data_IF_088624760155
#
_entry.id   IF_088624760155
#
_cell.length_a   1.000
_cell.length_b   1.000
_cell.length_c   1.000
_cell.angle_alpha   90.00
_cell.angle_beta   90.00
_cell.angle_gamma   90.00
#
_symmetry.space_group_name_H-M   'P 1'
#
loop_
_entity.id
_entity.type
_entity.pdbx_description
1 polymer ?
#
# COMPACT_ATOMS: atom_id res chain seq x y z
N UNK A 1 15.89 -0.62 -9.06
CA UNK A 1 16.31 -2.37 -8.42
C UNK A 1 15.44 -2.75 -7.28
N UNK A 2 14.16 -1.70 -6.27
CA UNK A 2 13.23 -2.07 -5.68
C UNK A 2 12.18 -2.42 -6.40
N UNK A 3 11.66 -1.83 -7.92
CA UNK A 3 11.08 -2.21 -8.94
C UNK A 3 10.40 -3.96 -9.17
N UNK A 4 11.97 -4.12 -9.43
CA UNK A 4 12.36 -5.39 -9.37
C UNK A 4 12.35 -6.83 -8.52
N UNK A 5 12.19 -6.18 -7.22
CA UNK A 5 11.96 -6.97 -5.62
C UNK A 5 9.97 -7.15 -6.07
N UNK A 6 9.65 -5.80 -6.14
CA UNK A 6 8.19 -6.11 -6.05
C UNK A 6 7.48 -7.08 -7.30
N UNK A 7 8.06 -7.21 -8.31
CA UNK A 7 8.01 -8.23 -9.48
C UNK A 7 8.32 -9.47 -8.75
N UNK A 8 9.52 -9.73 -7.93
CA UNK A 8 9.20 -11.12 -7.36
C UNK A 8 8.29 -11.43 -6.25
N UNK A 9 7.69 -10.37 -5.72
CA UNK A 9 6.89 -10.66 -4.84
C UNK A 9 5.55 -10.57 -5.31
N UNK A 10 5.27 -9.90 -6.35
CA UNK A 10 4.31 -9.75 -7.16
C UNK A 10 4.08 -11.50 -8.31
N UNK A 11 5.32 -12.60 -8.12
CA UNK A 11 4.87 -13.75 -9.06
C UNK A 11 5.39 -14.75 -8.12
N UNK A 12 5.59 -14.52 -7.11
CA UNK A 12 5.37 -15.82 -5.43
C UNK A 12 4.31 -16.00 -6.00
N UNK A 13 3.83 -16.88 -5.94
CA UNK A 13 2.22 -17.58 -5.76
C UNK A 13 1.50 -16.88 -6.55
N UNK A 14 1.64 -16.73 -8.35
CA UNK A 14 1.08 -16.42 -8.77
C UNK A 14 0.42 -18.12 -9.30
N UNK A 15 -0.86 -17.55 -9.94
CA UNK A 15 -1.97 -18.68 -10.13
C UNK A 15 -1.33 -19.66 -11.71
N UNK A 16 -1.49 -20.38 -12.29
CA UNK A 16 -1.08 -20.87 -13.84
C UNK A 16 -2.75 -20.06 -14.89
N UNK A 17 -2.80 -19.30 -15.96
CA UNK A 17 -3.57 -19.11 -16.79
C UNK A 17 -3.36 -19.82 -17.91
N UNK A 18 -4.62 -19.54 -18.58
CA UNK A 18 -4.66 -20.05 -20.26
C UNK A 18 -3.70 -19.30 -20.82
N UNK A 19 -2.77 -19.79 -21.21
CA UNK A 19 -2.39 -18.87 -22.66
C UNK A 19 -2.97 -19.45 -23.93
N UNK A 20 -3.94 -18.58 -24.51
CA UNK A 20 -4.69 -18.64 -25.46
C UNK A 20 -4.04 -18.82 -26.58
N UNK A 21 -2.78 -17.74 -27.03
CA UNK A 21 -2.35 -18.23 -28.16
C UNK A 21 -1.73 -19.26 -28.35
N UNK A 22 -0.92 -19.76 -27.64
CA UNK A 22 0.21 -20.57 -27.80
C UNK A 22 -0.63 -21.75 -27.64
N UNK A 23 -2.05 -21.78 -27.04
CA UNK A 23 -2.89 -23.21 -26.92
C UNK A 23 -3.31 -23.38 -28.68
N UNK A 24 -3.89 -22.15 -29.08
CA UNK A 24 -4.50 -21.98 -30.50
C UNK A 24 -3.06 -22.44 -31.45
N UNK A 25 -2.05 -22.21 -31.10
CA UNK A 25 -0.75 -22.52 -32.16
C UNK A 25 -0.52 -23.84 -32.16
N UNK A 26 0.03 -24.41 -30.75
CA UNK A 26 0.15 -26.06 -30.18
C UNK A 26 -0.76 -26.64 -30.64
N UNK A 27 -2.48 -26.82 -31.00
CA UNK A 27 -3.71 -27.09 -30.80
C UNK A 27 -3.81 -27.70 -32.70
N UNK A 28 -3.01 -26.30 -33.27
CA UNK A 28 -3.19 -25.97 -34.75
C UNK A 28 -1.85 -27.02 -35.32
N UNK A 29 -1.15 -27.25 -34.42
CA UNK A 29 0.21 -27.79 -34.88
C UNK A 29 0.08 -29.33 -34.25
N UNK A 30 -0.63 -29.66 -33.56
CA UNK A 30 -0.89 -30.99 -33.12
C UNK A 30 -2.31 -31.88 -34.31
N UNK A 31 -2.42 -31.08 -35.55
CA UNK A 31 -3.43 -31.57 -35.99
C UNK A 31 -5.15 -31.65 -35.29
N UNK A 32 -5.59 -30.41 -35.07
CA UNK A 32 -6.53 -30.28 -34.06
C UNK A 32 -6.87 -30.69 -32.79
N UNK A 33 -6.02 -32.09 -32.33
CA UNK A 33 -5.79 -32.18 -31.09
C UNK A 33 -5.26 -30.83 -30.07
N UNK A 34 -6.63 -30.67 -29.02
CA UNK A 34 -6.27 -29.64 -27.81
C UNK A 34 -5.13 -29.82 -27.45
N UNK A 35 -3.78 -29.11 -27.21
CA UNK A 35 -3.06 -28.59 -26.61
C UNK A 35 -2.79 -27.54 -25.60
N UNK A 36 -3.37 -28.01 -24.38
CA UNK A 36 -3.41 -26.70 -23.57
C UNK A 36 -2.10 -26.43 -22.91
N UNK A 37 -1.95 -24.72 -23.17
CA UNK A 37 -0.43 -24.35 -22.00
C UNK A 37 -0.99 -23.35 -21.68
N UNK A 38 -0.32 -23.88 -20.27
CA UNK A 38 -0.71 -22.83 -19.31
C UNK A 38 0.72 -21.92 -19.27
N UNK A 39 0.37 -20.67 -18.44
CA UNK A 39 1.91 -19.39 -18.16
C UNK A 39 1.58 -19.24 -17.02
N UNK A 40 2.11 -18.62 -16.46
CA UNK A 40 2.08 -17.96 -14.80
C UNK A 40 1.56 -16.81 -15.04
N UNK A 41 -0.02 -16.31 -14.37
CA UNK A 41 -0.70 -14.78 -14.10
C UNK A 41 0.62 -13.61 -14.25
N UNK A 42 0.49 -13.25 -15.33
CA UNK A 42 1.41 -11.99 -15.40
C UNK A 42 0.80 -11.04 -14.39
N UNK A 43 -0.06 -10.67 -13.59
CA UNK A 43 -0.14 -9.68 -13.08
C UNK A 43 -0.70 -10.92 -11.38
N UNK A 44 -0.10 -10.38 -10.72
CA UNK A 44 -0.57 -10.89 -9.01
C UNK A 44 -1.98 -10.56 -8.45
N UNK A 45 -2.12 -12.02 -8.23
CA UNK A 45 -3.76 -11.95 -8.20
C UNK A 45 -3.84 -11.93 -6.01
N UNK A 46 -2.83 -11.05 -5.72
CA UNK A 46 -2.93 -10.42 -4.42
C UNK A 46 -3.27 -8.87 -4.34
N UNK A 47 -4.51 -9.00 -3.40
CA UNK A 47 -4.86 -7.81 -3.31
C UNK A 47 -4.21 -6.56 -2.20
N UNK A 48 -4.06 -5.52 -2.94
CA UNK A 48 -2.93 -4.61 -2.28
C UNK A 48 -3.85 -2.99 -1.97
N UNK A 49 -3.95 -2.59 -1.04
CA UNK A 49 -4.57 -1.27 -0.80
C UNK A 49 -3.40 -0.27 -0.29
N UNK A 50 -2.78 0.89 -1.15
CA UNK A 50 -1.98 1.82 -1.03
C UNK A 50 -2.40 2.64 -0.16
N UNK A 51 -2.13 3.76 0.68
CA UNK A 51 -2.15 4.38 1.53
C UNK A 51 -0.82 5.73 1.52
N UNK A 52 -1.53 6.83 0.79
CA UNK A 52 -0.01 8.04 0.46
C UNK A 52 -0.61 8.96 1.53
N UNK A 53 0.50 9.19 1.83
CA UNK A 53 0.97 10.57 2.64
C UNK A 53 1.43 11.59 1.52
N UNK A 54 0.44 13.13 1.36
CA UNK A 54 0.29 14.01 0.71
C UNK A 54 0.64 15.55 1.55
N UNK A 55 1.01 15.28 2.88
CA UNK A 55 1.69 16.74 3.62
C UNK A 55 3.06 17.03 3.02
N UNK A 56 3.24 18.15 3.07
CA UNK A 56 4.13 18.93 2.34
C UNK A 56 5.23 18.50 2.65
N UNK A 57 5.78 17.83 3.99
CA UNK A 57 6.91 17.00 4.37
C UNK A 57 7.18 16.23 3.18
N UNK A 58 6.12 15.30 2.71
CA UNK A 58 6.19 14.06 1.56
C UNK A 58 6.93 14.94 0.25
N UNK A 59 7.42 16.01 0.09
CA UNK A 59 7.53 16.96 -0.90
C UNK A 59 8.86 16.37 -1.36
N UNK A 60 9.91 16.33 -0.96
CA UNK A 60 11.17 15.27 -1.43
C UNK A 60 10.75 14.14 -1.59
N UNK A 61 9.95 13.31 -1.58
CA UNK A 61 9.98 12.00 -1.88
C UNK A 61 8.88 11.72 -3.14
N UNK A 62 7.98 12.73 -3.33
CA UNK A 62 7.19 12.26 -4.83
C UNK A 62 7.22 11.52 -5.45
N UNK A 63 8.56 11.67 -5.85
CA UNK A 63 8.61 10.84 -7.05
C UNK A 63 9.53 9.70 -6.92
N UNK A 64 9.56 9.11 -5.62
CA UNK A 64 10.07 7.92 -5.11
C UNK A 64 8.51 7.05 -5.24
N UNK A 65 7.59 7.88 -4.78
CA UNK A 65 6.56 7.60 -4.20
C UNK A 65 5.01 7.24 -5.58
N UNK A 66 6.29 8.15 -6.41
CA UNK A 66 5.32 8.00 -7.92
C UNK A 66 5.33 6.94 -8.64
N UNK A 67 7.04 6.52 -8.68
CA UNK A 67 8.07 5.57 -9.37
C UNK A 67 7.12 4.04 -8.25
N UNK A 68 6.73 4.02 -6.96
CA UNK A 68 6.59 3.28 -6.68
C UNK A 68 4.70 2.52 -7.07
N UNK A 69 4.46 3.58 -7.11
CA UNK A 69 3.04 3.72 -7.07
C UNK A 69 2.89 2.84 -8.91
N UNK A 70 3.63 3.82 -9.97
CA UNK A 70 3.81 3.28 -11.45
C UNK A 70 4.13 1.48 -11.02
N UNK A 71 4.88 1.48 -10.49
CA UNK A 71 5.48 -0.48 -10.58
C UNK A 71 4.60 -0.91 -10.30
N UNK A 72 3.87 -0.71 -8.67
CA UNK A 72 2.78 -1.76 -8.02
C UNK A 72 1.38 -1.68 -9.38
N UNK A 73 1.27 -0.51 -9.90
CA UNK A 73 0.10 -0.48 -10.73
C UNK A 73 0.41 -1.53 -11.51
N UNK A 74 1.63 -1.80 -12.42
CA UNK A 74 1.82 -2.72 -13.62
C UNK A 74 1.47 -3.93 -13.10
N UNK A 75 2.34 -4.53 -11.72
CA UNK A 75 2.32 -5.67 -11.23
C UNK A 75 0.96 -6.62 -10.36
N UNK A 76 0.80 -5.91 -9.93
CA UNK A 76 -1.10 -6.16 -8.82
C UNK A 76 -2.30 -6.17 -10.29
N UNK A 77 -3.13 -7.39 -10.00
CA UNK A 77 -4.02 -7.15 -10.75
C UNK A 77 -5.12 -6.45 -10.25
N UNK A 78 -5.18 -6.33 -8.54
CA UNK A 78 -6.07 -6.03 -8.04
C UNK A 78 -5.63 -4.54 -6.92
N UNK A 79 -5.02 -3.66 -7.75
CA UNK A 79 -4.81 -2.54 -6.76
C UNK A 79 -5.70 -1.58 -6.35
N UNK A 80 -6.32 -0.95 -5.51
CA UNK A 80 -6.29 0.36 -5.24
C UNK A 80 -5.65 1.18 -4.17
N UNK A 81 -5.93 2.84 -4.16
CA UNK A 81 -5.27 3.51 -3.39
C UNK A 81 -6.12 4.34 -3.04
N UNK A 82 -5.49 5.21 -1.41
CA UNK A 82 -6.00 6.29 -1.22
C UNK A 82 -4.96 7.75 -0.75
N UNK A 83 -5.43 8.32 -0.82
CA UNK A 83 -4.50 9.98 -0.18
C UNK A 83 -5.14 10.28 1.07
N UNK A 84 -3.97 10.41 2.06
CA UNK A 84 -4.55 11.33 3.05
C UNK A 84 -3.52 12.35 3.47
N UNK A 85 -3.55 13.36 4.52
CA UNK A 85 -2.26 13.90 5.28
C UNK A 85 -2.15 13.84 6.44
N UNK A 86 -0.48 14.38 6.39
CA UNK A 86 -0.17 13.65 7.43
C UNK A 86 -0.16 12.59 7.94
N UNK A 87 -1.26 12.20 8.64
CA UNK A 87 -2.15 11.13 9.37
C UNK A 87 -3.09 10.26 8.84
N UNK A 88 -3.76 9.12 9.15
CA UNK A 88 -5.05 8.53 8.56
C UNK A 88 -6.01 8.91 9.28
N UNK A 89 -7.13 9.60 8.96
CA UNK A 89 -8.53 10.41 9.71
C UNK A 89 -9.41 9.43 9.10
N UNK A 90 -10.82 10.57 9.59
CA UNK A 90 -12.08 10.12 9.26
C UNK A 90 -12.47 10.11 7.44
N UNK A 91 -11.69 10.65 6.83
CA UNK A 91 -11.69 10.82 5.25
C UNK A 91 -10.22 10.38 4.96
N UNK A 92 -10.63 10.10 3.49
CA UNK A 92 -9.29 9.34 2.53
C UNK A 92 -9.85 9.82 0.85
N UNK A 93 -9.42 10.19 0.61
CA UNK A 93 -9.54 10.52 -1.24
C UNK A 93 -8.93 9.76 -2.23
N UNK A 94 -9.22 9.94 -3.50
CA UNK A 94 -8.58 9.52 -4.35
C UNK A 94 -7.83 10.74 -5.76
N UNK A 95 -8.04 11.92 -5.40
CA UNK A 95 -7.83 13.11 -5.99
C UNK A 95 -7.40 14.24 -5.55
N UNK A 96 -6.26 15.17 -5.15
CA UNK A 96 -5.28 15.59 -5.00
C UNK A 96 -6.02 16.72 -5.38
N UNK A 97 -6.31 17.14 -6.49
CA UNK A 97 -7.12 18.32 -7.08
C UNK A 97 -8.80 18.52 -6.35
N UNK A 98 -9.34 17.60 -5.70
CA UNK A 98 -10.62 17.15 -4.84
C UNK A 98 -10.45 16.93 -3.88
N UNK A 99 -9.37 16.92 -3.24
CA UNK A 99 -9.15 16.30 -1.59
C UNK A 99 -10.47 17.09 -0.31
N UNK A 100 -11.01 18.26 -0.78
CA UNK A 100 -11.98 18.68 0.27
C UNK A 100 -13.85 18.50 -0.52
N UNK A 101 -13.92 17.81 -1.73
CA UNK A 101 -15.10 17.93 -2.71
C UNK A 101 -15.45 16.30 -2.77
N UNK A 102 -14.31 15.71 -2.98
CA UNK A 102 -14.31 13.95 -2.99
C UNK A 102 -13.93 13.43 -2.22
N UNK A 103 -13.90 13.47 -0.81
CA UNK A 103 -13.28 12.65 0.35
C UNK A 103 -14.59 11.22 0.69
N UNK A 104 -13.75 10.49 0.39
CA UNK A 104 -14.70 9.30 1.48
C UNK A 104 -14.26 8.76 2.56
N UNK A 105 -15.01 8.21 2.88
CA UNK A 105 -15.61 8.26 4.68
C UNK A 105 -14.60 6.79 4.82
N UNK A 106 -13.33 7.03 5.63
CA UNK A 106 -12.53 6.06 5.87
C UNK A 106 -13.03 4.61 6.58
N UNK A 107 -14.28 4.88 7.28
CA UNK A 107 -14.93 3.71 7.72
C UNK A 107 -15.74 2.99 6.56
N UNK A 108 -16.02 3.45 5.21
CA UNK A 108 -16.70 3.02 3.86
C UNK A 108 -15.46 2.53 3.32
N UNK A 109 -14.17 3.03 3.41
CA UNK A 109 -13.26 2.21 2.54
C UNK A 109 -12.42 0.79 3.42
N UNK A 110 -12.71 0.83 4.91
CA UNK A 110 -12.55 -0.44 5.95
C UNK A 110 -14.30 -1.39 5.63
N UNK A 111 -15.30 -1.04 4.97
CA UNK A 111 -16.23 -1.90 4.67
C UNK A 111 -15.97 -2.71 2.87
N UNK A 112 -15.07 -1.86 2.38
CA UNK A 112 -15.24 -1.95 0.87
C UNK A 112 -14.49 -3.07 0.80
N UNK A 113 -13.34 -3.39 1.51
CA UNK A 113 -11.93 -4.01 1.43
C UNK A 113 -12.31 -4.79 2.31
N UNK A 114 -12.01 -6.72 1.85
CA UNK A 114 -12.20 -7.26 2.79
C UNK A 114 -10.78 -7.72 3.51
N UNK A 115 -10.56 -8.43 4.55
CA UNK A 115 -9.05 -9.08 5.32
C UNK A 115 -8.32 -8.80 4.77
N UNK A 116 -8.55 -9.51 3.77
CA UNK A 116 -7.31 -10.24 2.73
C UNK A 116 -6.46 -9.11 1.86
N UNK A 117 -7.29 -7.98 1.68
CA UNK A 117 -5.91 -6.75 1.33
C UNK A 117 -4.61 -6.81 2.09
N UNK A 118 -3.64 -6.63 1.25
CA UNK A 118 -2.43 -6.10 1.58
C UNK A 118 -2.29 -4.81 2.19
N UNK A 119 -2.64 -4.04 3.27
CA UNK A 119 -2.06 -2.35 3.42
C UNK A 119 -1.18 -2.03 3.56
N UNK A 120 -0.58 -1.04 2.58
CA UNK A 120 0.68 -0.28 2.64
C UNK A 120 0.21 1.05 3.00
N UNK A 121 0.80 1.62 3.97
CA UNK A 121 0.80 3.01 4.36
C UNK A 121 2.20 3.60 3.92
N UNK A 122 2.37 4.67 3.08
CA UNK A 122 3.35 5.06 2.29
C UNK A 122 3.55 6.63 2.93
N UNK A 123 4.35 7.13 4.02
CA UNK A 123 4.88 8.35 4.38
C UNK A 123 5.97 8.50 5.55
N UNK A 124 6.91 9.69 5.58
CA UNK A 124 7.22 10.35 6.81
C UNK A 124 6.98 9.76 7.55
N UNK A 125 5.95 9.83 8.72
CA UNK A 125 5.63 9.70 9.78
C UNK A 125 5.99 10.62 10.50
N UNK A 126 6.51 11.83 9.98
CA UNK A 126 7.04 13.45 10.63
C UNK A 126 5.94 14.20 10.53
N UNK A 127 5.20 14.27 11.94
CA UNK A 127 3.65 15.10 12.16
C UNK A 127 4.01 15.77 13.60
N UNK A 128 3.19 16.52 14.12
CA UNK A 128 3.46 16.80 15.52
C UNK A 128 2.25 15.92 16.33
N UNK A 129 2.52 15.44 17.59
CA UNK A 129 2.40 14.22 17.92
C UNK A 129 0.97 14.26 17.81
N UNK A 130 0.05 15.74 18.37
CA UNK A 130 -1.30 15.53 18.71
C UNK A 130 -1.71 15.39 17.78
N UNK A 131 -1.37 15.17 16.55
CA UNK A 131 -2.15 14.86 15.19
C UNK A 131 -2.40 12.97 15.28
N UNK A 132 -1.74 12.87 15.99
CA UNK A 132 -1.52 11.20 16.14
C UNK A 132 -2.81 11.25 17.69
N UNK A 133 -2.58 11.61 18.60
CA UNK A 133 -3.44 11.52 19.65
C UNK A 133 -4.77 11.78 20.33
N UNK A 134 -4.75 13.07 19.95
CA UNK A 134 -6.20 13.97 20.04
C UNK A 134 -7.27 14.19 18.97
N UNK A 135 -8.46 13.91 19.69
CA UNK A 135 -9.68 14.79 18.57
C UNK A 135 -8.90 16.00 17.92
N UNK A 136 -9.86 16.13 16.84
CA UNK A 136 -9.72 17.73 16.25
C UNK A 136 -7.50 17.98 15.98
N UNK A 137 -6.86 16.60 16.44
CA UNK A 137 -5.46 16.86 15.51
C UNK A 137 -5.32 17.22 14.55
N UNK A 138 -5.91 16.77 13.43
CA UNK A 138 -6.21 16.97 11.95
C UNK A 138 -5.99 18.31 11.38
N UNK A 139 -4.80 18.50 10.56
CA UNK A 139 -4.69 20.24 10.18
C UNK A 139 -6.27 20.56 9.26
N UNK A 140 -6.18 19.52 8.14
CA UNK A 140 -7.64 19.76 7.62
C UNK A 140 -8.41 19.40 7.99
N UNK A 141 -9.30 18.90 8.17
CA UNK A 141 -10.40 18.65 9.20
C UNK A 141 -10.91 18.45 10.55
N UNK A 142 -11.77 18.87 10.80
CA UNK A 142 -12.22 18.78 12.40
C UNK A 142 -12.59 16.58 12.20
N UNK A 143 -11.58 16.07 12.69
CA UNK A 143 -11.58 14.55 13.43
C UNK A 143 -12.15 14.24 14.12
N UNK A 144 -12.98 13.63 14.61
CA UNK A 144 -14.17 13.66 15.73
C UNK A 144 -13.24 12.64 16.64
N UNK A 145 -12.22 11.30 16.18
CA UNK A 145 -11.47 10.66 16.46
C UNK A 145 -10.07 10.89 16.99
N UNK A 146 -9.21 10.23 17.38
CA UNK A 146 -7.75 10.91 17.44
C UNK A 146 -7.07 9.67 15.70
N UNK A 147 -5.86 10.27 15.42
CA UNK A 147 -5.22 9.79 14.43
C UNK A 147 -5.16 7.66 15.00
N UNK A 148 -4.47 7.97 15.74
CA UNK A 148 -3.90 6.58 16.31
C UNK A 148 -5.18 5.78 16.60
N UNK A 149 -6.45 5.86 17.15
CA UNK A 149 -7.52 5.04 16.75
C UNK A 149 -7.82 4.54 15.34
N UNK A 150 -7.47 5.60 13.81
CA UNK A 150 -8.15 5.13 12.57
C UNK A 150 -6.95 4.10 12.38
N UNK A 151 -5.71 4.42 12.90
CA UNK A 151 -4.84 3.44 12.17
C UNK A 151 -4.72 2.14 13.09
N UNK A 152 -5.28 1.62 13.83
CA UNK A 152 -5.91 0.48 15.00
C UNK A 152 -6.74 0.13 14.36
N UNK A 153 -7.96 0.97 13.85
CA UNK A 153 -8.79 0.16 12.94
C UNK A 153 -8.46 -0.40 11.56
N UNK A 154 -7.53 0.13 11.12
CA UNK A 154 -6.66 -0.46 9.81
C UNK A 154 -6.50 -1.95 10.33
N UNK A 155 -5.11 -1.94 11.64
CA UNK A 155 -4.10 -3.01 11.67
C UNK A 155 -5.35 -3.79 12.46
N UNK A 156 -6.63 -4.25 12.70
CA UNK A 156 -7.14 -4.84 13.55
C UNK A 156 -7.93 -5.42 12.24
N UNK A 157 -8.82 -4.90 11.56
CA UNK A 157 -9.29 -5.28 10.30
C UNK A 157 -8.76 -6.11 9.00
N UNK A 158 -7.58 -5.33 8.58
CA UNK A 158 -6.60 -6.11 7.82
C UNK A 158 -5.40 -7.19 8.36
N UNK A 159 -5.38 -8.46 7.80
CA UNK A 159 -4.67 -9.41 8.22
C UNK A 159 -3.07 -8.80 8.45
N UNK A 160 -2.54 -8.25 7.15
CA UNK A 160 -1.44 -7.55 6.85
C UNK A 160 -1.00 -6.19 7.11
N UNK A 161 -0.47 -5.36 7.41
CA UNK A 161 -0.57 -3.81 7.17
C UNK A 161 0.99 -3.95 7.65
N UNK A 162 1.59 -2.63 6.27
CA UNK A 162 2.67 -2.13 6.89
C UNK A 162 2.72 -1.02 6.50
N UNK A 163 3.68 0.29 7.25
CA UNK A 163 4.33 1.35 6.95
C UNK A 163 5.47 1.47 5.67
N UNK A 164 5.14 2.19 5.04
CA UNK A 164 6.80 2.71 4.09
C UNK A 164 7.16 3.98 4.45
N UNK A 165 8.43 3.83 5.33
CA UNK A 165 9.18 5.68 5.47
C UNK A 165 9.99 5.73 4.57
N UNK A 166 9.97 6.96 3.70
CA UNK A 166 10.67 7.57 2.99
C UNK A 166 12.19 8.17 3.86
N UNK A 167 12.02 8.31 5.10
CA UNK A 167 12.94 8.93 5.68
C UNK A 167 14.14 7.93 6.14
N UNK A 168 15.24 7.82 6.31
CA UNK A 168 16.27 7.28 6.92
C UNK A 168 16.21 6.70 7.84
N UNK A 169 16.45 5.32 8.15
CA UNK A 169 16.12 4.26 9.61
C UNK A 169 16.67 5.46 10.86
N UNK A 170 18.03 6.17 10.23
CA UNK A 170 18.69 6.64 11.73
C UNK A 170 17.94 7.85 12.27
N UNK A 171 16.97 8.77 11.57
CA UNK A 171 16.33 9.40 12.04
C UNK A 171 15.27 9.47 12.44
N UNK A 172 14.69 8.46 12.67
CA UNK A 172 13.65 7.92 12.98
C UNK A 172 12.95 7.85 14.45
N UNK A 173 14.67 7.65 15.43
CA UNK A 173 14.24 7.84 16.64
C UNK A 173 14.65 9.56 17.33
N UNK A 174 14.92 10.10 16.65
CA UNK A 174 14.76 11.69 16.62
C UNK A 174 13.39 12.42 16.41
N UNK A 175 12.41 11.75 16.04
CA UNK A 175 11.16 12.13 15.25
C UNK A 175 10.17 11.63 16.88
N UNK A 176 9.24 12.49 17.40
CA UNK A 176 8.73 11.16 18.27
C UNK A 176 7.18 10.79 17.66
N UNK A 177 6.94 11.28 16.91
CA UNK A 177 5.73 11.12 15.43
C UNK A 177 6.04 9.45 14.69
N UNK A 178 7.07 9.45 14.50
CA UNK A 178 7.60 8.20 13.73
C UNK A 178 7.81 7.15 14.97
N UNK A 179 8.27 7.23 15.94
CA UNK A 179 8.35 6.40 17.59
C UNK A 179 6.58 5.77 17.70
N UNK A 180 5.66 6.83 18.13
CA UNK A 180 4.27 6.49 18.05
C UNK A 180 3.98 5.78 16.44
N UNK A 181 3.97 6.11 15.76
CA UNK A 181 3.66 5.26 14.22
C UNK A 181 4.17 3.97 14.26
N UNK A 182 5.49 3.77 14.71
CA UNK A 182 6.23 2.45 14.53
C UNK A 182 5.83 1.30 15.98
N UNK A 183 5.38 2.10 17.04
CA UNK A 183 5.03 1.00 18.22
C UNK A 183 3.57 0.91 17.70
N UNK A 184 2.57 1.67 16.93
CA UNK A 184 1.09 1.86 16.70
C UNK A 184 0.81 0.37 15.88
N UNK A 185 2.44 0.14 14.70
CA UNK A 185 2.55 -0.85 13.68
C UNK A 185 3.05 -1.84 14.27
N UNK A 186 3.12 -2.06 15.51
CA UNK A 186 3.97 -3.27 15.59
C UNK A 186 5.13 -3.27 15.64
N UNK A 187 5.65 -2.91 15.17
CA UNK A 187 7.15 -2.81 14.66
C UNK A 187 7.11 -2.78 12.77
N UNK A 188 6.12 -2.82 12.07
CA UNK A 188 5.58 -3.55 11.17
C UNK A 188 5.76 -2.06 10.16
N UNK A 189 6.93 -1.20 10.63
CA UNK A 189 7.58 0.24 9.85
C UNK A 189 8.77 -0.21 9.29
N UNK A 190 9.14 -0.11 7.70
CA UNK A 190 10.14 -0.23 6.93
C UNK A 190 10.46 0.92 6.43
N UNK A 191 11.80 1.19 6.38
CA UNK A 191 12.27 2.01 5.48
C UNK A 191 12.10 1.77 3.48
N UNK A 192 11.57 2.70 3.02
CA UNK A 192 11.27 3.14 1.60
C UNK A 192 12.50 3.09 0.75
N UNK A 193 13.74 1.84 0.64
CA UNK A 193 14.45 1.31 0.41
C UNK A 193 14.55 0.26 0.05
N UNK A 194 15.62 -0.66 -1.05
CA UNK A 194 15.26 -1.50 -0.98
C UNK A 194 15.39 -3.10 -0.35
N UNK A 195 15.89 -2.84 0.45
CA UNK A 195 16.16 -3.81 1.83
C UNK A 195 14.74 -4.08 2.65
N UNK A 196 14.30 -2.46 2.96
CA UNK A 196 13.06 -2.43 3.78
C UNK A 196 12.07 -2.44 2.94
N UNK A 197 11.99 -2.78 1.46
CA UNK A 197 10.94 -3.43 0.58
C UNK A 197 10.85 -4.88 0.91
N UNK A 198 12.32 -5.31 1.06
CA UNK A 198 12.50 -7.02 1.15
C UNK A 198 11.53 -7.68 2.39
N UNK A 199 11.91 -6.74 3.01
CA UNK A 199 11.48 -7.10 4.34
C UNK A 199 9.94 -7.19 4.62
N UNK A 200 9.38 -5.72 4.40
CA UNK A 200 8.25 -5.53 4.14
C UNK A 200 7.46 -6.54 3.33
N UNK A 201 7.82 -6.68 2.09
CA UNK A 201 7.07 -7.71 1.35
C UNK A 201 7.28 -9.23 1.95
N UNK A 202 8.24 -9.63 2.99
CA UNK A 202 8.24 -10.79 3.02
C UNK A 202 7.36 -10.86 4.38
N UNK A 203 7.06 -9.75 5.10
CA UNK A 203 6.23 -9.73 6.03
C UNK A 203 4.51 -9.87 5.65
N UNK A 204 4.43 -9.16 4.40
CA UNK A 204 3.28 -9.13 3.59
C UNK A 204 2.36 -10.78 3.06
N UNK A 205 3.82 -11.21 2.69
CA UNK A 205 3.83 -12.67 1.92
C UNK A 205 3.67 -14.04 2.85
N UNK A 206 3.48 -13.63 4.49
CA UNK A 206 3.45 -14.91 5.44
C UNK A 206 1.49 -14.68 5.77
#
# INVERSE_FOLDING_TARGET
MALRRLRKFARTGAEEELDLNDTIHSTAHNGGMLDIKMVQERKNSVKVLLLFDVGGSMDPYVKTCEELFSAARIEFKHMEYYYFHNFVYDGLWQNNNLRYDEVMPTVDVLRKFGRDYKVIFVGDAAMATYEITHSGGSIDFMNREPGSNWLKKFTEHFDKTVWLNPTPKEYWEHTQSTKIIQDLMDDHMYALSLKGMEEAMAYLSR
#
